data_IF_671342229018
#
_entry.id   IF_671342229018
#
_cell.length_a   1.000
_cell.length_b   1.000
_cell.length_c   1.000
_cell.angle_alpha   90.00
_cell.angle_beta   90.00
_cell.angle_gamma   90.00
#
_symmetry.space_group_name_H-M   'P 1'
#
loop_
_entity.id
_entity.type
_entity.pdbx_description
1 polymer ?
#
# COMPACT_ATOMS: atom_id res chain seq x y z
N UNK A 1 -15.52 5.99 0.87
CA UNK A 1 -14.27 5.08 0.62
C UNK A 1 -14.34 5.69 -1.11
N UNK A 2 -12.62 5.73 -1.36
CA UNK A 2 -12.05 6.28 -2.40
C UNK A 2 -11.93 6.12 -3.90
N UNK A 3 -12.20 4.44 -3.65
CA UNK A 3 -12.21 3.92 -5.60
C UNK A 3 -13.86 2.71 -5.64
N UNK A 4 -14.78 3.10 -4.21
CA UNK A 4 -16.00 2.53 -4.39
C UNK A 4 -16.03 1.24 -4.28
N UNK A 5 -14.67 0.52 -3.75
CA UNK A 5 -14.36 -0.89 -3.92
C UNK A 5 -14.90 -1.90 -2.15
N UNK A 6 -15.86 -2.16 -2.26
CA UNK A 6 -16.97 -2.69 -1.18
C UNK A 6 -16.51 -4.33 -0.98
N UNK A 7 -14.95 -4.31 0.10
CA UNK A 7 -14.43 -5.87 0.07
C UNK A 7 -13.93 -5.36 1.72
N UNK A 8 -14.31 -6.99 2.52
CA UNK A 8 -13.69 -7.15 3.70
C UNK A 8 -12.11 -7.31 3.35
N UNK A 9 -11.37 -6.21 4.37
CA UNK A 9 -10.23 -6.77 4.47
C UNK A 9 -9.74 -8.13 5.02
N UNK A 10 -8.87 -8.40 4.35
CA UNK A 10 -8.08 -9.84 4.58
C UNK A 10 -6.96 -9.65 5.62
N UNK A 11 -6.76 -10.60 5.87
CA UNK A 11 -5.08 -10.59 6.71
C UNK A 11 -3.93 -9.32 6.83
N UNK A 12 -4.00 -8.83 7.71
CA UNK A 12 -2.86 -7.47 7.82
C UNK A 12 -1.09 -8.42 7.37
N UNK A 13 -0.95 -7.33 6.37
CA UNK A 13 0.38 -7.90 5.84
C UNK A 13 1.66 -7.02 6.21
N UNK A 14 1.35 -5.50 6.35
CA UNK A 14 2.49 -4.53 6.77
C UNK A 14 1.92 -3.72 7.72
N UNK A 15 2.59 -3.27 8.85
CA UNK A 15 1.92 -2.18 9.73
C UNK A 15 3.30 -1.22 9.22
N UNK A 16 3.62 0.02 9.01
CA UNK A 16 4.59 0.87 9.04
C UNK A 16 4.27 1.86 9.24
N UNK A 17 5.02 2.39 10.62
CA UNK A 17 5.53 3.38 11.32
C UNK A 17 5.93 4.47 10.53
N UNK A 18 5.44 5.81 10.02
CA UNK A 18 6.06 7.00 9.07
C UNK A 18 6.33 7.96 10.18
N UNK A 19 7.77 8.58 10.50
CA UNK A 19 7.56 10.07 11.06
C UNK A 19 7.09 11.17 10.32
N UNK A 20 6.91 12.36 10.98
CA UNK A 20 7.08 13.54 10.38
C UNK A 20 7.35 13.76 9.39
N UNK A 21 7.10 14.20 8.12
CA UNK A 21 7.70 14.53 7.04
C UNK A 21 8.07 16.09 6.61
N UNK A 22 8.91 16.46 6.06
CA UNK A 22 9.51 18.02 6.14
C UNK A 22 8.28 18.89 5.03
N UNK A 23 6.94 18.33 4.49
CA UNK A 23 6.65 18.99 4.16
C UNK A 23 5.12 19.57 4.87
N UNK A 24 5.34 18.77 6.44
CA UNK A 24 4.34 19.04 7.30
C UNK A 24 3.50 18.21 7.74
N UNK A 25 3.33 16.98 6.73
CA UNK A 25 2.50 15.59 7.00
C UNK A 25 2.64 15.33 8.59
N UNK A 26 2.11 15.05 9.27
CA UNK A 26 2.20 14.49 10.60
C UNK A 26 3.27 13.14 10.59
N UNK A 27 3.39 12.56 11.87
CA UNK A 27 3.50 11.24 11.78
C UNK A 27 2.51 10.32 11.87
N UNK A 28 2.99 8.82 11.08
CA UNK A 28 1.22 8.36 10.48
C UNK A 28 2.08 6.31 10.83
N UNK A 29 0.85 6.15 11.35
CA UNK A 29 0.99 4.37 11.06
C UNK A 29 -0.21 4.22 10.06
N UNK A 30 1.06 3.55 9.26
CA UNK A 30 -0.19 2.65 7.88
C UNK A 30 -0.24 1.20 8.41
N UNK A 31 -1.17 0.81 7.75
CA UNK A 31 -1.70 -0.77 8.27
C UNK A 31 -2.08 -1.10 6.92
N UNK A 32 -1.80 -1.86 5.98
CA UNK A 32 -1.93 -2.35 4.84
C UNK A 32 -2.23 -3.84 4.73
N UNK A 33 -3.55 -4.28 3.75
CA UNK A 33 -4.23 -5.36 4.20
C UNK A 33 -4.13 -5.86 2.91
N UNK A 34 -4.33 -7.20 3.03
CA UNK A 34 -4.51 -8.22 1.79
C UNK A 34 -6.28 -8.02 1.32
N UNK A 35 -6.06 -7.27 -0.02
CA UNK A 35 -7.39 -6.84 -0.60
C UNK A 35 -7.98 -8.26 -1.19
N UNK A 36 -7.46 -9.11 -1.37
CA UNK A 36 -7.66 -10.62 -2.09
C UNK A 36 -7.49 -10.16 -4.01
N UNK A 37 -7.67 -10.76 -4.91
CA UNK A 37 -7.58 -10.63 -5.94
C UNK A 37 -8.29 -9.91 -6.48
N UNK A 38 -8.29 -8.84 -7.67
CA UNK A 38 -9.02 -7.81 -8.26
C UNK A 38 -8.15 -7.71 -9.57
N UNK A 39 -9.21 -8.89 -10.67
CA UNK A 39 -9.08 -8.92 -12.01
C UNK A 39 -9.11 -7.08 -12.96
N UNK A 40 -8.95 -7.55 -13.83
CA UNK A 40 -8.70 -6.07 -14.98
C UNK A 40 -9.99 -5.26 -15.29
N UNK A 41 -10.84 -6.80 -15.36
CA UNK A 41 -12.51 -6.50 -16.05
C UNK A 41 -13.77 -5.90 -14.34
N UNK A 42 -12.81 -6.41 -13.23
CA UNK A 42 -13.58 -6.13 -12.18
C UNK A 42 -13.26 -4.68 -11.94
N UNK A 43 -11.87 -4.79 -11.59
CA UNK A 43 -11.13 -3.08 -11.60
C UNK A 43 -12.15 -2.24 -12.36
N UNK A 44 -12.07 -2.38 -13.95
CA UNK A 44 -12.71 -1.59 -14.91
C UNK A 44 -14.39 -0.84 -14.34
N UNK A 45 -14.86 -2.66 -14.08
CA UNK A 45 -16.69 -2.16 -13.62
C UNK A 45 -17.06 -1.47 -12.42
N UNK A 46 -16.07 -1.40 -11.40
CA UNK A 46 -15.90 -1.06 -9.87
C UNK A 46 -15.38 -0.31 -9.14
N UNK A 47 -14.44 0.38 -9.96
CA UNK A 47 -12.94 1.43 -9.35
C UNK A 47 -14.45 2.38 -10.19
N UNK A 48 -14.42 3.58 -8.79
CA UNK A 48 -15.02 4.68 -9.11
C UNK A 48 -14.35 5.94 -8.24
N UNK A 49 -13.80 6.97 -9.21
CA UNK A 49 -12.72 8.15 -8.37
C UNK A 49 -13.71 8.95 -7.56
N UNK A 50 -13.21 9.12 -6.86
CA UNK A 50 -14.09 10.77 -6.43
C UNK A 50 -13.23 11.68 -6.74
N UNK A 51 -14.09 12.67 -7.38
CA UNK A 51 -13.44 13.55 -8.95
C UNK A 51 -12.47 14.84 -7.51
N UNK A 52 -12.97 14.88 -6.53
CA UNK A 52 -12.19 15.89 -6.14
C UNK A 52 -10.83 15.77 -5.77
N UNK A 53 -10.19 14.71 -5.32
CA UNK A 53 -9.06 14.12 -4.33
C UNK A 53 -8.32 13.17 -5.43
N UNK A 54 -8.74 12.62 -6.39
CA UNK A 54 -8.68 11.26 -7.20
C UNK A 54 -8.37 11.84 -8.86
N UNK A 55 -7.77 11.94 -9.73
CA UNK A 55 -7.14 11.86 -11.06
C UNK A 55 -7.28 11.05 -11.78
N UNK A 56 -6.71 9.68 -11.28
CA UNK A 56 -6.73 9.07 -12.13
C UNK A 56 -6.25 7.45 -11.33
N UNK A 57 -6.42 6.13 -11.65
CA UNK A 57 -6.47 4.91 -11.18
C UNK A 57 -5.78 4.24 -12.31
N UNK A 58 -4.63 3.17 -11.89
CA UNK A 58 -4.57 1.99 -12.90
C UNK A 58 -3.87 0.62 -12.35
N UNK A 59 -4.23 -0.23 -12.44
CA UNK A 59 -3.61 -1.62 -12.14
C UNK A 59 -2.16 -1.45 -12.54
N UNK A 60 -1.11 -1.70 -11.66
CA UNK A 60 0.63 -1.52 -11.80
C UNK A 60 1.37 -2.35 -11.89
N UNK A 61 1.63 -3.25 -12.35
CA UNK A 61 3.30 -4.41 -12.20
C UNK A 61 4.53 -3.71 -11.49
N UNK A 62 4.67 -4.58 -10.53
CA UNK A 62 6.07 -4.01 -9.67
C UNK A 62 7.11 -3.39 -10.44
N UNK A 63 7.34 -3.81 -11.59
CA UNK A 63 8.66 -2.59 -12.58
C UNK A 63 7.94 -1.78 -12.67
N UNK A 64 6.77 -1.16 -12.91
CA UNK A 64 6.56 0.27 -12.71
C UNK A 64 6.07 1.04 -11.28
N UNK A 65 6.32 0.87 -10.57
CA UNK A 65 6.49 1.08 -8.94
C UNK A 65 7.63 2.58 -9.16
N UNK A 66 9.04 2.09 -9.49
CA UNK A 66 9.46 3.58 -9.59
C UNK A 66 9.16 4.90 -10.37
N UNK A 67 8.35 4.23 -10.76
CA UNK A 67 7.61 5.74 -12.03
C UNK A 67 6.40 6.33 -11.26
N UNK A 68 5.74 5.50 -10.68
CA UNK A 68 4.75 6.08 -10.36
C UNK A 68 4.74 6.32 -8.55
N UNK A 69 5.24 6.25 -7.80
CA UNK A 69 5.60 5.92 -5.71
C UNK A 69 6.92 6.62 -5.56
N UNK A 70 6.66 7.31 -4.47
CA UNK A 70 7.59 7.85 -3.70
C UNK A 70 8.83 6.66 -3.16
N UNK A 71 9.94 6.43 -2.49
CA UNK A 71 10.81 5.43 -2.62
C UNK A 71 10.81 4.20 -1.61
N UNK A 72 9.87 5.01 -0.55
CA UNK A 72 9.18 4.59 0.51
C UNK A 72 7.96 3.76 0.43
N UNK A 73 6.96 4.19 -0.23
CA UNK A 73 5.97 3.47 -0.72
C UNK A 73 6.12 2.46 -1.30
N UNK A 74 7.16 2.25 -2.59
CA UNK A 74 7.69 0.91 -3.16
C UNK A 74 8.40 0.06 -2.12
N UNK A 75 8.81 0.35 -1.15
CA UNK A 75 9.71 -0.65 -0.32
C UNK A 75 8.35 -0.77 0.19
N UNK A 76 7.90 -0.21 1.16
CA UNK A 76 6.70 -0.79 1.74
C UNK A 76 5.64 -1.68 0.70
N UNK A 77 5.51 -1.79 -0.20
CA UNK A 77 4.64 -2.48 -1.13
C UNK A 77 5.23 -3.64 -1.57
N UNK A 78 7.08 -3.80 -1.56
CA UNK A 78 7.59 -4.78 -1.68
C UNK A 78 7.55 -5.38 -0.29
N UNK A 79 7.41 -5.01 0.84
CA UNK A 79 7.49 -6.19 2.19
C UNK A 79 6.08 -6.62 2.09
N UNK A 80 5.25 -5.38 1.15
CA UNK A 80 3.20 -6.68 1.11
C UNK A 80 3.78 -7.43 0.44
N UNK A 81 4.36 -7.55 -0.70
CA UNK A 81 4.59 -8.65 -1.74
C UNK A 81 4.92 -10.06 -0.92
N UNK A 82 5.93 -9.66 -0.01
CA UNK A 82 6.92 -10.78 0.97
C UNK A 82 5.93 -11.05 1.48
N UNK A 83 5.41 -10.68 2.15
CA UNK A 83 4.27 -10.98 3.42
C UNK A 83 3.19 -11.80 2.63
N UNK A 84 2.53 -11.39 1.61
CA UNK A 84 1.79 -11.93 1.25
C UNK A 84 1.97 -13.45 0.62
N UNK A 85 3.26 -13.53 -0.18
CA UNK A 85 3.85 -14.73 -0.46
C UNK A 85 4.51 -15.99 0.60
N UNK A 86 4.84 -15.16 2.01
CA UNK A 86 5.31 -16.06 2.96
C UNK A 86 3.94 -16.25 4.00
N UNK A 87 2.59 -15.64 3.91
CA UNK A 87 1.97 -16.35 4.89
C UNK A 87 2.36 -15.26 6.24
N UNK A 88 3.19 -14.11 6.03
CA UNK A 88 4.07 -13.00 7.38
C UNK A 88 3.24 -12.10 7.17
N UNK A 89 2.96 -10.83 8.50
CA UNK A 89 3.23 -9.66 8.49
C UNK A 89 4.16 -9.07 8.72
N UNK A 90 4.29 -8.12 8.50
CA UNK A 90 6.23 -7.56 8.67
C UNK A 90 5.57 -5.82 9.25
N UNK A 91 6.55 -5.33 10.52
CA UNK A 91 6.30 -4.66 10.94
C UNK A 91 7.57 -3.20 10.20
N UNK A 92 7.38 -2.82 10.19
CA UNK A 92 8.24 -1.64 9.05
C UNK A 92 8.51 -0.25 9.23
N UNK A 93 9.80 0.35 10.15
CA UNK A 93 9.96 2.37 10.01
C UNK A 93 10.54 2.65 8.79
N UNK A 94 9.41 3.77 8.29
CA UNK A 94 9.23 4.30 7.02
C UNK A 94 9.96 3.24 5.60
N UNK A 95 9.10 2.46 5.71
CA UNK A 95 9.66 1.69 4.75
C UNK A 95 10.67 0.54 5.09
N UNK A 96 11.37 0.25 6.17
CA UNK A 96 12.40 -0.30 6.12
C UNK A 96 11.85 -1.27 7.49
N UNK A 97 12.54 -2.51 7.59
CA UNK A 97 12.73 -3.57 8.85
C UNK A 97 13.49 -2.67 9.56
N UNK A 98 13.17 -2.23 11.14
CA UNK A 98 13.88 -2.14 12.31
C UNK A 98 15.16 -2.91 11.85
N UNK A 99 16.16 -2.97 12.28
CA UNK A 99 17.52 -3.72 12.60
C UNK A 99 16.75 -4.33 13.48
N UNK A 100 17.33 -5.31 13.79
CA UNK A 100 17.41 -6.30 14.51
C UNK A 100 18.52 -5.91 15.90
N UNK A 101 19.09 -4.82 16.15
CA UNK A 101 20.04 -4.55 17.04
C UNK A 101 19.47 -3.99 18.18
N UNK A 102 19.30 -5.35 19.15
CA UNK A 102 19.27 -5.12 20.72
C UNK A 102 20.83 -4.71 21.36
#
# INVERSE_FOLDING_TARGET
>A
MELGLDREPGRLLVVDWVPAQPDGRPALANFLFDGGHLSETEADRSVRLAADELLAWRLAAPDSWPQLLAPHMMRRLRACAEALATGTTAYLHHGQCPDESG
#
